data_IF_031804485755
#
_entry.id   IF_031804485755
#
_cell.length_a   1.000
_cell.length_b   1.000
_cell.length_c   1.000
_cell.angle_alpha   90.00
_cell.angle_beta   90.00
_cell.angle_gamma   90.00
#
_symmetry.space_group_name_H-M   'P 1'
#
loop_
_entity.id
_entity.type
_entity.pdbx_description
1 polymer ?
#
# COMPACT_ATOMS: atom_id res chain seq x y z
N UNK A 1 22.22 -10.69 15.63
CA UNK A 1 22.58 -9.32 14.68
C UNK A 1 21.40 -8.32 14.43
N UNK A 2 21.15 -7.51 15.30
CA UNK A 2 19.59 -6.81 14.84
C UNK A 2 20.50 -5.66 13.77
N UNK A 3 19.56 -6.17 12.67
CA UNK A 3 19.97 -4.78 12.08
C UNK A 3 18.68 -3.59 12.51
N UNK A 4 19.68 -2.89 12.89
CA UNK A 4 18.72 -1.49 12.63
C UNK A 4 18.49 -0.83 11.66
N UNK A 5 16.98 -1.40 11.19
CA UNK A 5 17.15 -0.76 9.88
C UNK A 5 17.18 1.17 9.77
N UNK A 6 17.90 1.44 9.00
CA UNK A 6 18.29 2.64 8.45
C UNK A 6 17.55 3.27 7.77
N UNK A 7 17.23 4.89 7.83
CA UNK A 7 16.45 5.85 7.03
C UNK A 7 14.61 5.85 7.79
N UNK A 8 13.88 6.42 8.47
CA UNK A 8 12.56 7.23 8.75
C UNK A 8 11.99 6.82 7.60
N UNK A 9 11.56 6.22 7.23
CA UNK A 9 10.39 6.41 5.62
C UNK A 9 9.25 7.45 6.80
N UNK A 10 8.71 8.22 6.00
CA UNK A 10 7.80 9.05 6.29
C UNK A 10 7.50 9.57 5.91
N UNK A 11 6.82 9.29 4.24
CA UNK A 11 6.11 9.57 3.68
C UNK A 11 5.11 8.90 3.36
N UNK A 12 3.97 8.72 4.43
CA UNK A 12 2.77 8.22 4.04
C UNK A 12 1.86 8.96 5.48
N UNK A 13 1.08 8.88 5.49
CA UNK A 13 -0.35 9.36 6.60
C UNK A 13 -1.31 8.14 7.14
N UNK A 14 -1.03 7.23 8.49
CA UNK A 14 -1.81 6.57 8.81
C UNK A 14 -2.28 6.51 10.05
N UNK A 15 -3.10 5.69 11.04
CA UNK A 15 -3.47 6.27 11.81
C UNK A 15 -2.71 6.17 13.03
N UNK A 16 -2.10 4.74 12.90
CA UNK A 16 -1.27 4.34 14.13
C UNK A 16 -0.06 3.28 13.61
N UNK A 17 1.28 3.71 13.52
CA UNK A 17 2.15 2.84 12.88
C UNK A 17 2.37 1.62 14.00
N UNK A 18 1.96 1.36 14.46
CA UNK A 18 1.85 0.44 16.26
C UNK A 18 1.49 -0.79 15.46
N UNK A 19 0.02 -0.39 14.82
CA UNK A 19 -0.61 -1.53 14.56
C UNK A 19 0.17 -2.76 13.21
N UNK A 20 1.05 -2.24 12.81
CA UNK A 20 1.58 -3.01 11.48
C UNK A 20 1.82 -4.13 11.89
N UNK A 21 2.36 -4.82 13.11
CA UNK A 21 2.83 -6.30 13.23
C UNK A 21 1.13 -6.73 13.45
N UNK A 22 -0.06 -6.28 13.81
CA UNK A 22 -1.29 -6.91 13.76
C UNK A 22 -1.49 -7.14 11.92
N UNK A 23 -1.76 -6.06 11.49
CA UNK A 23 -1.73 -5.74 10.20
C UNK A 23 -1.09 -6.72 9.38
N UNK A 24 0.36 -7.08 9.58
CA UNK A 24 0.82 -8.34 9.13
C UNK A 24 0.53 -9.47 9.10
N UNK A 25 0.09 -9.54 10.55
CA UNK A 25 -0.72 -11.19 10.97
C UNK A 25 -2.14 -11.38 10.05
N UNK A 26 -2.70 -10.29 9.95
CA UNK A 26 -4.08 -10.23 9.17
C UNK A 26 -4.21 -10.35 7.66
N UNK A 27 -2.59 -9.82 7.03
CA UNK A 27 -2.32 -9.94 5.49
C UNK A 27 -2.08 -11.47 5.34
N UNK A 28 -1.06 -12.01 6.41
CA UNK A 28 -0.75 -13.59 6.07
C UNK A 28 -1.90 -14.52 6.12
N UNK A 29 -2.70 -14.16 6.75
CA UNK A 29 -4.08 -14.79 6.70
C UNK A 29 -4.64 -14.71 5.36
N UNK A 30 -4.79 -13.44 5.08
CA UNK A 30 -5.89 -13.45 3.52
C UNK A 30 -4.93 -14.00 2.86
N UNK A 31 -3.77 -13.84 2.58
CA UNK A 31 -2.79 -14.78 1.69
C UNK A 31 -3.19 -16.00 1.35
N UNK A 32 -4.09 -16.67 2.31
CA UNK A 32 -4.49 -18.20 2.19
C UNK A 32 -5.65 -18.21 1.69
N UNK A 33 -6.47 -17.49 1.44
CA UNK A 33 -7.91 -17.08 1.15
C UNK A 33 -7.59 -16.00 -0.30
N UNK A 34 -6.50 -16.04 -0.93
CA UNK A 34 -6.54 -15.35 -2.06
C UNK A 34 -5.29 -15.77 -2.96
N UNK A 35 -5.90 -17.35 -3.53
CA UNK A 35 -5.22 -17.87 -4.13
C UNK A 35 -5.13 -17.68 -5.48
N UNK A 36 -5.70 -16.81 -6.21
CA UNK A 36 -5.78 -15.97 -7.19
C UNK A 36 -4.40 -14.96 -7.24
N UNK A 37 -4.21 -13.96 -6.41
CA UNK A 37 -2.91 -13.40 -6.23
C UNK A 37 -1.74 -14.04 -5.93
N UNK A 38 -2.19 -15.06 -5.17
CA UNK A 38 -0.63 -15.70 -4.65
C UNK A 38 0.09 -16.09 -6.01
N UNK A 39 -1.01 -16.87 -6.67
CA UNK A 39 -0.69 -17.94 -8.20
C UNK A 39 -0.28 -16.48 -9.10
N UNK A 40 -0.67 -15.47 -8.93
CA UNK A 40 0.13 -14.17 -10.19
C UNK A 40 1.30 -13.80 -9.14
N UNK A 41 1.23 -13.81 -7.99
CA UNK A 41 3.06 -13.47 -7.39
C UNK A 41 4.04 -14.76 -8.09
N UNK A 42 3.55 -15.71 -8.02
CA UNK A 42 4.40 -17.33 -7.96
C UNK A 42 4.95 -17.07 -9.84
N UNK A 43 3.93 -16.52 -10.69
CA UNK A 43 3.76 -16.96 -12.22
C UNK A 43 4.58 -15.89 -12.49
N UNK A 44 4.78 -14.66 -12.30
CA UNK A 44 5.14 -13.04 -12.71
C UNK A 44 6.53 -12.21 -11.91
N UNK A 45 6.64 -13.12 -10.53
CA UNK A 45 7.95 -12.28 -9.43
C UNK A 45 8.98 -12.26 -10.31
N UNK A 46 9.18 -13.85 -11.29
CA UNK A 46 10.63 -13.75 -11.47
C UNK A 46 11.01 -12.56 -13.14
N UNK A 47 10.06 -12.74 -13.29
CA UNK A 47 9.70 -11.73 -15.19
C UNK A 47 9.66 -10.47 -14.75
N UNK A 48 9.23 -9.49 -13.18
CA UNK A 48 8.98 -8.57 -12.93
C UNK A 48 8.07 -7.97 -14.19
N UNK A 49 7.09 -8.02 -14.64
CA UNK A 49 6.22 -7.48 -15.38
C UNK A 49 6.30 -6.13 -15.24
N UNK A 50 5.83 -5.35 -13.78
CA UNK A 50 5.48 -4.34 -13.57
C UNK A 50 6.63 -3.51 -13.33
N UNK A 51 7.87 -4.09 -13.49
CA UNK A 51 9.12 -2.74 -13.47
C UNK A 51 8.84 -2.01 -14.53
N UNK A 52 9.35 -0.51 -13.47
CA UNK A 52 8.96 0.54 -14.05
C UNK A 52 7.57 1.01 -13.96
N UNK A 53 6.68 0.40 -13.46
CA UNK A 53 5.08 1.21 -13.24
C UNK A 53 5.28 2.09 -11.90
N UNK A 54 4.48 2.78 -11.97
CA UNK A 54 3.93 3.68 -11.23
C UNK A 54 3.07 3.84 -11.03
N UNK A 55 2.42 3.41 -10.32
CA UNK A 55 0.74 2.71 -10.15
C UNK A 55 0.45 3.94 -8.57
N UNK A 56 -0.60 4.36 -8.94
CA UNK A 56 -1.60 5.04 -7.90
C UNK A 56 -2.47 4.68 -7.80
N UNK A 57 -3.41 4.32 -6.11
CA UNK A 57 -4.28 3.13 -6.25
C UNK A 57 -4.94 3.89 -5.20
N UNK A 58 -6.41 4.07 -6.05
CA UNK A 58 -7.30 4.98 -5.36
C UNK A 58 -8.51 3.77 -4.60
N UNK A 59 -8.53 2.51 -4.01
CA UNK A 59 -9.14 1.48 -3.40
C UNK A 59 -9.33 1.73 -2.26
N UNK A 60 -10.19 0.59 -1.37
CA UNK A 60 -10.40 0.65 0.01
C UNK A 60 -9.61 0.35 0.84
N UNK A 61 -8.61 0.97 1.66
CA UNK A 61 -7.66 0.44 2.10
C UNK A 61 -7.85 -0.87 3.39
N UNK A 62 -8.28 -1.87 3.08
CA UNK A 62 -8.35 -2.61 3.47
C UNK A 62 -7.00 -3.79 3.57
N UNK A 63 -7.31 -4.85 4.63
CA UNK A 63 -6.44 -6.37 4.48
C UNK A 63 -6.13 -7.01 3.17
N UNK A 64 -7.27 -7.41 2.61
CA UNK A 64 -7.56 -7.72 0.79
C UNK A 64 -6.86 -6.62 -0.31
N UNK A 65 -6.56 -5.51 0.23
CA UNK A 65 -6.13 -4.38 -0.62
C UNK A 65 -4.90 -4.69 -0.63
N UNK A 66 -4.34 -4.25 0.54
CA UNK A 66 -2.54 -4.92 1.19
C UNK A 66 -2.32 -6.50 0.22
N UNK A 67 -2.88 -7.10 0.72
CA UNK A 67 -2.48 -8.11 -0.93
C UNK A 67 -2.47 -7.89 -1.88
N UNK A 68 -3.12 -6.97 -2.49
CA UNK A 68 -3.06 -6.77 -4.06
C UNK A 68 -1.76 -5.52 -4.14
N UNK A 69 -1.34 -4.84 -3.05
CA UNK A 69 -0.78 -3.95 -3.14
C UNK A 69 0.35 -4.20 -3.13
N UNK A 70 1.06 -5.50 -2.45
CA UNK A 70 2.22 -6.16 -1.92
C UNK A 70 2.35 -7.18 -3.40
N UNK A 71 1.24 -7.49 -4.19
CA UNK A 71 1.46 -8.32 -5.30
C UNK A 71 2.06 -7.42 -6.34
N UNK A 72 1.43 -6.40 -6.46
CA UNK A 72 1.77 -5.21 -7.92
C UNK A 72 3.32 -4.92 -7.30
N UNK A 73 3.21 -4.64 -5.85
CA UNK A 73 5.24 -4.31 -5.51
C UNK A 73 6.04 -5.99 -5.99
N UNK A 74 5.54 -6.90 -5.94
CA UNK A 74 6.03 -8.14 -5.91
C UNK A 74 6.45 -8.73 -7.59
N UNK A 75 5.23 -7.97 -8.27
CA UNK A 75 5.84 -7.92 -9.80
C UNK A 75 6.28 -6.92 -10.16
N UNK A 76 6.90 -5.95 -8.86
CA UNK A 76 8.65 -4.58 -9.72
C UNK A 76 7.44 -3.54 -9.80
N UNK A 77 6.09 -3.40 -9.59
CA UNK A 77 5.85 -1.28 -9.86
C UNK A 77 6.15 -1.17 -8.59
N UNK A 78 6.02 0.80 -8.61
CA UNK A 78 6.09 1.44 -7.35
C UNK A 78 4.94 1.80 -7.31
N UNK A 79 4.60 1.76 -5.67
CA UNK A 79 2.96 1.95 -5.59
C UNK A 79 3.01 3.28 -4.55
N UNK A 80 1.47 4.13 -5.07
CA UNK A 80 1.34 4.82 -3.87
C UNK A 80 -0.20 4.81 -3.29
N UNK A 81 -0.96 4.57 -2.78
CA UNK A 81 -1.79 4.59 -2.00
C UNK A 81 -2.87 5.27 -1.34
N UNK A 82 -4.07 5.95 -1.87
CA UNK A 82 -5.06 6.19 -0.96
C UNK A 82 -6.45 5.15 -0.69
N UNK A 83 -7.47 5.36 0.10
CA UNK A 83 -8.61 4.54 0.43
C UNK A 83 -9.34 5.58 -0.64
N UNK A 84 -10.50 4.75 -1.06
CA UNK A 84 -11.99 5.76 -1.86
C UNK A 84 -13.15 5.76 -0.87
N UNK A 85 -13.12 5.70 0.28
CA UNK A 85 -13.90 6.28 1.51
C UNK A 85 -13.34 6.33 2.48
N UNK A 86 -13.90 7.54 3.10
CA UNK A 86 -13.63 7.88 4.36
C UNK A 86 -13.70 6.55 5.61
N UNK A 87 -14.39 5.78 5.61
CA UNK A 87 -14.62 4.81 6.32
C UNK A 87 -14.23 3.16 6.39
N UNK A 88 -13.84 3.17 5.03
CA UNK A 88 -13.58 1.78 4.66
C UNK A 88 -12.17 1.74 4.93
N UNK A 89 -11.03 1.85 5.39
CA UNK A 89 -9.66 2.28 5.69
C UNK A 89 -10.09 1.00 7.08
N UNK A 90 -9.10 -0.05 6.72
CA UNK A 90 -8.36 -0.93 8.44
C UNK A 90 -7.37 0.04 8.81
N UNK A 91 -6.83 0.40 9.54
CA UNK A 91 -5.17 1.10 10.04
C UNK A 91 -4.76 -0.15 9.86
N UNK A 92 -4.82 -0.91 10.71
CA UNK A 92 -3.57 -1.79 10.75
C UNK A 92 -3.15 -2.78 9.11
N UNK A 93 -4.12 -2.16 8.65
CA UNK A 93 -3.70 -2.96 6.91
C UNK A 93 -3.15 -1.61 6.64
N UNK A 94 -3.08 -0.49 6.63
CA UNK A 94 -2.31 1.17 6.22
C UNK A 94 -0.89 0.86 6.91
N UNK A 95 -0.99 0.70 7.97
CA UNK A 95 0.26 0.81 8.97
C UNK A 95 1.24 -0.49 8.28
N UNK A 96 0.72 -1.70 8.43
CA UNK A 96 1.32 -2.66 7.60
C UNK A 96 1.75 -2.53 6.36
N UNK A 97 1.08 -1.60 5.45
CA UNK A 97 1.86 -0.96 4.40
C UNK A 97 3.31 -0.11 3.83
N UNK A 98 2.24 0.62 5.35
CA UNK A 98 3.15 1.96 5.48
C UNK A 98 5.01 1.67 6.44
N UNK A 99 4.88 0.58 7.05
CA UNK A 99 5.72 -0.15 7.71
C UNK A 99 7.08 -1.10 6.86
N UNK A 100 6.25 -1.16 5.56
CA UNK A 100 7.29 -2.09 4.65
C UNK A 100 7.35 -0.90 3.85
N UNK A 101 7.34 0.54 3.55
CA UNK A 101 8.21 1.45 2.87
C UNK A 101 7.09 2.00 1.90
N UNK A 102 6.00 1.48 1.90
CA UNK A 102 5.20 2.66 0.93
C UNK A 102 4.00 3.31 1.14
N UNK A 103 3.66 3.88 0.44
CA UNK A 103 3.64 5.21 0.50
C UNK A 103 1.91 4.92 1.00
N UNK A 104 1.41 5.10 1.90
CA UNK A 104 -0.47 4.46 2.25
C UNK A 104 -0.36 6.46 2.81
N UNK A 105 -2.06 6.85 2.32
CA UNK A 105 -2.38 7.72 2.76
C UNK A 105 -3.68 7.79 3.04
N UNK A 106 -4.30 7.11 4.33
CA UNK A 106 -5.06 6.86 4.55
C UNK A 106 -5.65 6.67 6.09
N UNK A 107 -6.62 6.84 6.83
CA UNK A 107 -6.99 6.72 7.95
C UNK A 107 -9.03 6.49 8.34
N UNK A 108 -8.95 5.74 9.16
CA UNK A 108 -10.35 5.45 9.10
C UNK A 108 -10.98 6.61 10.00
N UNK A 109 -12.42 6.86 9.39
CA UNK A 109 -12.70 8.39 9.45
C UNK A 109 -12.09 9.50 9.35
N UNK A 110 -11.30 9.74 8.54
CA UNK A 110 -10.77 10.57 8.22
C UNK A 110 -11.87 11.92 7.45
N UNK A 111 -11.44 13.05 7.69
CA UNK A 111 -12.38 14.31 7.07
C UNK A 111 -12.40 14.31 5.53
N UNK A 112 -13.54 14.55 4.79
CA UNK A 112 -13.59 15.10 3.30
C UNK A 112 -12.28 15.94 2.72
N UNK A 113 -11.54 16.48 3.99
CA UNK A 113 -10.20 17.36 3.28
C UNK A 113 -9.39 16.99 3.33
N UNK A 114 -9.44 15.92 3.71
CA UNK A 114 -8.06 14.46 4.55
C UNK A 114 -8.09 14.20 3.12
N UNK A 115 -9.13 13.47 3.36
CA UNK A 115 -9.75 12.16 2.04
C UNK A 115 -9.34 13.14 0.52
N UNK A 116 -9.57 14.33 0.14
CA UNK A 116 -9.16 14.85 -1.04
C UNK A 116 -7.59 15.24 -1.00
N UNK A 117 -6.94 15.63 0.28
CA UNK A 117 -5.57 15.54 0.22
C UNK A 117 -4.55 14.45 -0.41
N UNK A 118 -5.23 13.82 0.46
CA UNK A 118 -4.63 11.94 -0.11
C UNK A 118 -4.61 11.85 -1.29
N UNK A 119 -5.73 12.13 -1.94
CA UNK A 119 -5.78 11.82 -3.17
C UNK A 119 -4.69 12.60 -4.33
N UNK A 120 -4.59 13.78 -3.72
CA UNK A 120 -3.99 14.73 -4.70
C UNK A 120 -2.47 13.67 -3.88
N UNK A 121 -2.05 13.83 -2.77
CA UNK A 121 -0.62 13.17 -2.24
C UNK A 121 -0.36 12.03 -2.95
N UNK A 122 -1.01 11.15 -3.30
CA UNK A 122 -0.95 9.49 -4.02
C UNK A 122 -0.33 9.92 -5.53
N UNK A 123 -0.70 11.63 -6.20
CA UNK A 123 0.29 11.29 -7.61
C UNK A 123 1.97 12.18 -7.48
N UNK A 124 1.64 12.85 -5.95
CA UNK A 124 3.19 13.22 -6.37
C UNK A 124 4.00 12.26 -5.56
N UNK A 125 5.12 11.83 -6.63
CA UNK A 125 6.24 11.47 -6.62
C UNK A 125 7.50 11.95 -5.95
N UNK A 126 8.24 11.13 -5.40
CA UNK A 126 9.24 12.01 -4.51
C UNK A 126 10.11 12.81 -5.51
N UNK A 127 10.68 12.00 -6.59
CA UNK A 127 11.56 13.29 -7.62
C UNK A 127 10.43 13.67 -8.57
N UNK A 128 9.49 14.40 -8.18
CA UNK A 128 8.59 14.88 -9.48
C UNK A 128 8.12 14.11 -10.14
N UNK A 129 7.96 12.88 -10.63
CA UNK A 129 7.47 12.38 -11.08
C UNK A 129 6.30 11.76 -11.58
N UNK A 130 5.41 11.19 -12.42
CA UNK A 130 4.19 11.07 -12.90
C UNK A 130 3.76 9.51 -12.74
N UNK A 131 2.57 9.18 -12.09
CA UNK A 131 2.67 8.14 -12.54
C UNK A 131 2.07 7.46 -13.84
N UNK A 132 2.46 6.44 -14.08
CA UNK A 132 1.95 6.03 -15.50
C UNK A 132 0.51 5.40 -15.24
N UNK A 133 -0.18 4.81 -14.26
CA UNK A 133 -0.61 3.83 -14.06
C UNK A 133 -1.66 4.21 -12.84
N UNK A 134 -3.44 4.20 -13.28
CA UNK A 134 -4.27 4.26 -12.12
C UNK A 134 -5.01 2.77 -11.43
N UNK A 135 -4.81 2.70 -10.26
CA UNK A 135 -6.29 1.79 -9.76
C UNK A 135 -7.08 2.30 -8.84
N UNK A 136 -8.41 2.21 -9.71
CA UNK A 136 -9.61 3.04 -8.79
C UNK A 136 -10.46 2.09 -8.93
#
# INVERSE_FOLDING_TARGET
MNAVADTKFTDFVVADLALAAWGRKEIRIAETEMPGLMAIREEYAASQPLKGARITGSLHMTIQTAVLIETLTALGAQVRWASCNIFSTQDHAAAAIAADGIPVFAVKGESLTDYWNYTHRIFEWPDGGYSNMILD
#
